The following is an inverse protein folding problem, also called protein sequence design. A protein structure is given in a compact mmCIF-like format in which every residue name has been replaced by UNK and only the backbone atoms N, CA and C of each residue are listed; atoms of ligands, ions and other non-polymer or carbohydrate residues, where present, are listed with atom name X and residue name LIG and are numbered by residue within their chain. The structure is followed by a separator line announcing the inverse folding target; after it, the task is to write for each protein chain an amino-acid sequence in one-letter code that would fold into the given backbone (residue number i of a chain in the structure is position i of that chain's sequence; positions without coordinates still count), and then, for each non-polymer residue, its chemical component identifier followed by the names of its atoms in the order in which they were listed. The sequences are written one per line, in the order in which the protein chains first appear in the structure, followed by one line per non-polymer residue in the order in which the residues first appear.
data_IF_150423104445
#
_entry.id   IF_150423104445
#
_cell.length_a   1.000
_cell.length_b   1.000
_cell.length_c   1.000
_cell.angle_alpha   90.00
_cell.angle_beta   90.00
_cell.angle_gamma   90.00
#
_symmetry.space_group_name_H-M   'P 1'
#
loop_
_entity.id
_entity.type
_entity.pdbx_description
1 polymer ?
#
# COMPACT_ATOMS: atom_id res chain seq x y z
N UNK A 1 -7.29 -1.39 -23.52
CA UNK A 1 -6.99 -1.10 -22.13
C UNK A 1 -5.65 0.14 -22.01
N UNK A 2 -6.28 1.37 -21.89
CA UNK A 2 -5.81 2.31 -21.57
C UNK A 2 -4.59 2.29 -20.11
N UNK A 3 -3.81 1.54 -19.62
CA UNK A 3 -3.24 0.98 -18.98
C UNK A 3 -1.76 2.42 -18.61
N UNK A 4 -2.28 3.68 -17.91
CA UNK A 4 -1.46 4.58 -18.26
C UNK A 4 -1.17 4.49 -16.78
N UNK A 5 0.19 4.95 -16.25
CA UNK A 5 0.91 5.17 -14.91
C UNK A 5 -0.35 5.76 -14.15
N UNK A 6 -0.83 5.29 -12.80
CA UNK A 6 -1.18 5.53 -11.53
C UNK A 6 -0.10 6.43 -10.53
N UNK A 7 -0.38 7.82 -10.53
CA UNK A 7 0.26 8.48 -9.43
C UNK A 7 -0.80 8.76 -8.24
N UNK A 8 -0.47 8.25 -7.37
CA UNK A 8 -0.82 8.16 -6.08
C UNK A 8 -0.06 8.81 -4.91
N UNK A 9 -0.74 9.64 -4.02
CA UNK A 9 0.24 9.82 -2.67
C UNK A 9 -0.27 8.58 -1.59
N UNK A 10 1.14 8.50 -0.78
CA UNK A 10 0.82 7.63 0.58
C UNK A 10 -0.39 7.85 0.54
N UNK A 11 -1.42 8.88 1.42
CA UNK A 11 -2.50 8.62 2.03
C UNK A 11 -3.76 8.29 1.08
N UNK A 12 -3.43 8.52 -0.06
CA UNK A 12 -4.41 7.79 -1.02
C UNK A 12 -4.27 6.15 -1.29
N UNK A 13 -3.08 5.67 -1.15
CA UNK A 13 -2.93 4.51 -1.45
C UNK A 13 -3.38 3.31 -0.09
N UNK A 14 -2.96 3.83 0.77
CA UNK A 14 -3.43 3.72 2.18
C UNK A 14 -5.15 3.72 2.38
N UNK A 15 -5.85 4.72 1.91
CA UNK A 15 -7.43 4.89 2.03
C UNK A 15 -7.75 3.39 0.77
N UNK A 16 -6.84 3.63 -0.17
CA UNK A 16 -7.77 2.07 -0.83
C UNK A 16 -7.64 0.91 -0.65
N UNK A 17 -6.37 0.80 0.32
CA UNK A 17 -6.06 -0.56 0.81
C UNK A 17 -7.13 -0.85 1.57
N UNK A 18 -7.24 0.74 2.73
CA UNK A 18 -8.07 -0.47 3.76
C UNK A 18 -9.37 0.51 3.41
N UNK A 19 -10.10 0.13 1.57
CA UNK A 19 -11.30 -0.48 1.40
C UNK A 19 -11.74 -1.86 1.02
N UNK A 20 -10.43 -2.58 0.94
CA UNK A 20 -10.07 -3.92 0.59
C UNK A 20 -10.45 -4.92 2.18
N UNK A 21 -11.80 -5.66 1.72
CA UNK A 21 -11.91 -6.54 3.34
C UNK A 21 -10.65 -7.21 3.31
N UNK A 22 -10.79 -7.71 4.46
CA UNK A 22 -9.57 -8.90 4.88
C UNK A 22 -9.02 -10.21 4.26
N UNK A 23 -8.22 -10.22 4.14
CA UNK A 23 -7.75 -11.32 3.11
C UNK A 23 -8.37 -12.65 4.32
N UNK A 24 -9.51 -12.98 3.25
CA UNK A 24 -9.97 -14.57 3.86
C UNK A 24 -8.87 -15.32 3.48
N UNK A 25 -9.43 -16.78 4.04
CA UNK A 25 -8.99 -17.99 4.19
C UNK A 25 -8.78 -18.49 3.02
N UNK A 26 -9.41 -18.82 1.93
CA UNK A 26 -9.55 -18.90 0.37
C UNK A 26 -8.82 -18.31 -1.01
N UNK A 27 -9.00 -16.69 0.18
CA UNK A 27 -7.98 -16.16 -0.60
C UNK A 27 -6.44 -16.55 -1.34
N UNK A 28 -6.49 -16.52 -2.57
CA UNK A 28 -4.82 -16.92 -3.12
C UNK A 28 -3.48 -16.35 -2.40
N UNK A 29 -2.87 -17.35 -2.08
CA UNK A 29 -1.41 -17.15 -0.90
C UNK A 29 -0.55 -15.77 -1.77
N UNK A 30 -0.41 -15.46 -3.45
CA UNK A 30 0.32 -14.81 -3.81
C UNK A 30 -0.34 -13.42 -3.40
N UNK A 31 -1.65 -13.26 -3.65
CA UNK A 31 -2.17 -11.95 -3.14
C UNK A 31 -2.29 -11.61 -2.01
N UNK A 32 -2.35 -12.82 -0.44
CA UNK A 32 -2.06 -12.40 0.79
C UNK A 32 -0.51 -11.87 1.13
N UNK A 33 0.03 -12.04 0.38
CA UNK A 33 2.28 -11.85 0.00
C UNK A 33 1.98 -10.46 -0.25
N UNK A 34 1.47 -10.03 -1.69
CA UNK A 34 1.44 -8.98 -2.31
C UNK A 34 1.02 -7.82 -1.28
N UNK A 35 -0.42 -7.98 -0.89
CA UNK A 35 -1.03 -7.20 0.32
C UNK A 35 0.09 -6.75 1.16
N UNK A 36 0.48 -8.04 2.29
CA UNK A 36 1.81 -7.53 3.63
C UNK A 36 2.43 -6.72 3.06
N UNK A 37 3.19 -7.29 1.55
CA UNK A 37 4.35 -6.41 1.33
C UNK A 37 3.70 -5.09 0.85
N UNK A 38 3.04 -4.43 0.27
CA UNK A 38 2.22 -3.39 -0.10
C UNK A 38 2.35 -2.46 1.32
N UNK A 39 1.58 -2.89 2.62
CA UNK A 39 1.45 -2.75 3.67
C UNK A 39 2.66 -2.21 4.32
N UNK A 40 3.84 -3.17 4.61
CA UNK A 40 5.12 -2.81 5.00
C UNK A 40 5.77 -2.10 4.08
N UNK A 41 5.78 -1.71 3.18
CA UNK A 41 6.27 -0.86 2.30
C UNK A 41 5.90 0.71 2.20
N UNK A 42 4.46 0.50 2.57
CA UNK A 42 4.08 2.44 2.42
C UNK A 42 4.40 2.76 4.26
N UNK A 43 4.56 1.64 5.18
CA UNK A 43 5.19 1.84 6.41
C UNK A 43 5.96 2.70 6.47
N UNK A 44 7.24 1.64 5.79
CA UNK A 44 8.76 2.19 5.70
C UNK A 44 8.79 3.78 5.06
N UNK A 45 7.80 4.08 3.82
CA UNK A 45 7.50 5.09 3.15
C UNK A 45 7.16 5.98 4.19
N UNK A 46 6.41 5.65 5.31
CA UNK A 46 6.02 6.49 6.24
C UNK A 46 6.96 7.22 7.23
N UNK A 47 7.51 6.38 7.80
CA UNK A 47 8.70 6.47 8.76
C UNK A 47 9.64 7.38 7.77
N UNK A 48 10.62 7.04 6.30
CA UNK A 48 11.15 7.56 5.92
C UNK A 48 11.09 8.99 5.64
N UNK A 49 9.58 9.49 5.00
CA UNK A 49 8.51 10.66 4.33
C UNK A 49 8.91 11.64 6.27
N UNK A 50 8.49 11.30 7.32
CA UNK A 50 8.53 11.55 8.80
C UNK A 50 9.92 12.22 9.07
N UNK A 51 10.56 11.93 8.84
CA UNK A 51 12.24 12.08 9.02
C UNK A 51 12.96 13.13 8.08
N UNK A 52 12.61 13.28 7.13
CA UNK A 52 12.96 14.05 5.87
C UNK A 52 13.16 15.73 6.20
N UNK A 53 12.02 16.24 7.37
CA UNK A 53 11.65 17.30 7.80
C UNK A 53 12.05 17.15 9.22
N UNK A 54 13.64 18.20 8.79
CA UNK A 54 14.32 18.80 9.76
C UNK A 54 14.83 19.77 9.01
N UNK A 55 14.21 21.05 9.42
CA UNK A 55 14.45 22.19 8.60
C UNK A 55 15.26 22.50 9.84
#
# INVERSE_FOLDING_TARGET
MNRGPLILTIDEVEYLLDQLPPPSGDDDELVKKLRKRLQDFLADLRLGAEGVIKA
#
